data_IF_297088503990
#
_entry.id   IF_297088503990
#
_cell.length_a   1.000
_cell.length_b   1.000
_cell.length_c   1.000
_cell.angle_alpha   90.00
_cell.angle_beta   90.00
_cell.angle_gamma   90.00
#
_symmetry.space_group_name_H-M   'P 1'
#
loop_
_entity.id
_entity.type
_entity.pdbx_description
1 polymer ?
#
# COMPACT_ATOMS: atom_id res chain seq x y z
N UNK A 1 9.58 -2.44 1.09
CA UNK A 1 8.25 -2.26 0.30
C UNK A 1 7.85 -3.68 -0.41
N UNK A 2 6.26 -4.21 0.07
CA UNK A 2 6.02 -5.35 -0.43
C UNK A 2 5.14 -5.32 -1.72
N UNK A 3 3.98 -4.31 -1.88
CA UNK A 3 3.44 -4.23 -2.57
C UNK A 3 2.80 -2.61 -2.42
N UNK A 4 2.38 -1.92 -3.54
CA UNK A 4 1.74 -0.84 -3.58
C UNK A 4 1.24 -0.17 -2.88
N UNK A 5 0.37 -0.90 -1.92
CA UNK A 5 -0.25 -0.78 -0.58
C UNK A 5 0.28 -1.32 0.49
N UNK A 6 1.31 -2.00 1.03
CA UNK A 6 1.87 -2.03 2.09
C UNK A 6 3.53 -2.41 1.94
N UNK A 7 4.25 -1.87 3.21
CA UNK A 7 5.61 -1.23 3.25
C UNK A 7 6.10 -2.08 4.95
N UNK A 8 7.28 -1.95 4.74
CA UNK A 8 7.58 -2.34 6.06
C UNK A 8 8.04 -1.15 7.02
N UNK A 9 7.90 -0.84 7.92
CA UNK A 9 8.27 0.64 8.92
C UNK A 9 8.97 0.53 9.91
N UNK A 10 10.27 0.80 10.19
CA UNK A 10 10.34 1.41 12.11
C UNK A 10 9.45 1.95 12.68
N UNK A 11 9.08 1.81 13.48
CA UNK A 11 7.93 3.32 14.34
C UNK A 11 8.76 3.36 15.39
N UNK A 12 9.14 4.49 15.79
CA UNK A 12 9.42 4.86 17.40
C UNK A 12 8.24 5.29 17.96
N UNK A 13 8.45 4.31 19.30
CA UNK A 13 6.93 3.99 19.85
C UNK A 13 7.47 5.21 21.43
N UNK A 14 8.32 4.74 21.94
CA UNK A 14 8.85 5.32 23.32
C UNK A 14 10.80 4.97 23.60
N UNK A 15 10.88 6.24 24.44
CA UNK A 15 12.55 6.11 25.05
C UNK A 15 13.46 5.68 23.96
N UNK A 16 13.56 6.04 22.98
CA UNK A 16 14.43 5.75 21.92
C UNK A 16 14.13 4.06 21.35
N UNK A 17 13.01 3.39 21.30
CA UNK A 17 12.68 2.00 21.16
C UNK A 17 11.97 2.54 19.95
N UNK A 18 12.16 1.44 18.86
CA UNK A 18 11.96 1.16 17.82
C UNK A 18 11.39 -0.24 17.72
N UNK A 19 10.07 -0.17 16.87
CA UNK A 19 9.06 -1.34 16.67
C UNK A 19 9.63 -1.54 14.87
N UNK A 20 9.50 -3.03 14.38
CA UNK A 20 9.66 -3.18 13.12
C UNK A 20 8.40 -3.91 13.18
N UNK A 21 7.88 -3.03 11.94
CA UNK A 21 6.32 -3.22 11.76
C UNK A 21 5.75 -3.29 10.53
N UNK A 22 4.86 -4.23 9.72
CA UNK A 22 4.32 -4.16 8.23
C UNK A 22 3.16 -2.96 8.44
N UNK A 23 3.08 -1.96 7.38
CA UNK A 23 2.29 -1.34 7.12
C UNK A 23 0.92 -1.75 6.26
N UNK A 24 -0.24 -1.94 6.10
CA UNK A 24 -1.67 -1.86 5.34
C UNK A 24 -1.49 -0.45 5.01
N UNK A 25 -1.32 0.24 4.03
CA UNK A 25 -2.12 1.42 3.69
C UNK A 25 -3.59 1.37 3.63
N UNK A 26 -4.36 2.12 4.34
CA UNK A 26 -5.88 2.22 4.51
C UNK A 26 -6.42 3.09 3.39
N UNK A 27 -7.54 2.30 2.93
CA UNK A 27 -8.32 3.12 1.94
C UNK A 27 -8.21 2.46 0.75
N UNK A 28 -6.90 1.62 0.64
CA UNK A 28 -6.93 0.98 -0.78
C UNK A 28 -6.28 -0.11 -1.54
N UNK A 29 -6.33 -0.27 -2.46
CA UNK A 29 -6.32 -1.93 -2.91
C UNK A 29 -5.06 -1.65 -4.17
N UNK A 30 -3.89 -2.46 -4.15
CA UNK A 30 -2.98 -2.17 -4.97
C UNK A 30 -2.98 -3.62 -5.74
N UNK A 31 -2.55 -3.95 -7.15
CA UNK A 31 -2.39 -5.07 -8.00
C UNK A 31 -1.43 -5.79 -7.26
N UNK A 32 -1.47 -7.23 -7.27
CA UNK A 32 -0.13 -7.73 -6.52
C UNK A 32 0.63 -8.42 -7.17
N UNK A 33 2.15 -8.53 -6.80
CA UNK A 33 3.46 -8.63 -7.74
C UNK A 33 3.38 -10.07 -7.95
N UNK A 34 2.48 -10.80 -6.99
CA UNK A 34 1.84 -12.41 -7.36
C UNK A 34 0.71 -12.72 -7.81
N UNK A 35 0.23 -11.37 -8.77
CA UNK A 35 -0.86 -11.71 -9.38
C UNK A 35 -1.26 -12.54 -10.48
N UNK A 36 -2.88 -12.88 -10.41
CA UNK A 36 -3.03 -13.91 -11.60
C UNK A 36 -2.54 -13.74 -13.24
N UNK A 37 -2.35 -12.52 -13.48
CA UNK A 37 -1.98 -12.11 -14.83
C UNK A 37 -0.92 -11.35 -14.91
N UNK A 38 -0.34 -11.44 -16.43
CA UNK A 38 0.64 -10.71 -16.48
C UNK A 38 0.45 -8.95 -16.72
N UNK A 39 -0.32 -8.40 -16.80
CA UNK A 39 -0.79 -7.24 -16.95
C UNK A 39 -1.13 -6.68 -15.43
N UNK A 40 -1.62 -7.64 -14.24
CA UNK A 40 -1.78 -7.54 -12.94
C UNK A 40 -0.05 -7.17 -12.46
N UNK A 41 0.53 -8.39 -12.76
CA UNK A 41 1.84 -8.04 -12.30
C UNK A 41 2.54 -7.37 -12.89
N UNK A 42 2.58 -6.27 -14.05
CA UNK A 42 3.06 -5.21 -14.55
C UNK A 42 2.63 -3.97 -13.62
N UNK A 43 1.23 -3.76 -13.75
CA UNK A 43 0.96 -3.11 -12.76
C UNK A 43 1.30 -2.62 -10.94
N UNK A 44 1.71 -3.90 -10.49
CA UNK A 44 1.71 -4.87 -9.65
C UNK A 44 3.16 -3.78 -9.09
N UNK A 45 4.02 -3.60 -10.12
CA UNK A 45 5.30 -3.26 -10.19
C UNK A 45 5.26 -2.12 -10.14
N UNK A 46 4.83 -1.27 -11.25
CA UNK A 46 4.70 -0.10 -11.33
C UNK A 46 3.93 0.76 -9.98
N UNK A 47 3.20 0.26 -9.24
CA UNK A 47 2.43 0.85 -8.20
C UNK A 47 3.59 0.92 -6.66
N UNK A 48 4.18 -0.39 -7.08
CA UNK A 48 5.61 -0.47 -5.98
C UNK A 48 6.44 0.38 -5.95
N UNK A 49 6.86 0.99 -7.58
CA UNK A 49 7.75 1.64 -7.70
C UNK A 49 7.38 3.51 -7.36
N UNK A 50 6.06 3.56 -7.35
CA UNK A 50 5.47 4.80 -7.65
C UNK A 50 5.58 4.89 -6.09
N UNK A 51 4.99 4.08 -4.95
CA UNK A 51 5.12 4.29 -3.30
C UNK A 51 6.31 4.10 -3.04
N UNK A 52 7.59 4.17 -3.28
CA UNK A 52 8.82 3.67 -2.90
C UNK A 52 9.15 5.23 -3.50
N UNK A 53 8.97 5.54 -4.66
CA UNK A 53 9.28 6.90 -5.36
C UNK A 53 8.58 8.20 -3.97
N UNK A 54 7.16 8.26 -3.81
CA UNK A 54 6.62 9.32 -2.96
C UNK A 54 7.32 8.95 -2.07
N UNK A 55 7.77 7.58 -1.17
CA UNK A 55 7.86 7.97 0.38
C UNK A 55 9.34 8.91 0.04
N UNK A 56 10.53 7.89 -1.02
CA UNK A 56 11.96 8.24 -0.73
C UNK A 56 12.60 7.56 0.47
N UNK A 57 13.63 8.13 0.91
CA UNK A 57 14.26 7.81 2.20
C UNK A 57 13.59 8.55 3.37
N UNK A 58 13.14 9.68 3.48
CA UNK A 58 12.12 10.07 4.37
C UNK A 58 11.29 9.99 5.29
N UNK A 59 10.91 9.62 6.45
CA UNK A 59 10.24 9.53 7.67
C UNK A 59 8.59 9.43 6.72
N UNK A 60 7.95 8.71 7.48
CA UNK A 60 6.69 9.19 7.32
C UNK A 60 5.73 8.83 8.54
N UNK A 61 4.49 9.81 8.23
CA UNK A 61 3.37 9.60 9.54
C UNK A 61 2.29 8.78 9.11
N UNK A 62 1.95 8.44 10.52
CA UNK A 62 0.79 7.10 10.66
C UNK A 62 -0.20 8.20 11.72
N UNK A 63 -1.12 7.58 11.13
CA UNK A 63 -2.65 8.19 11.68
C UNK A 63 -3.87 6.63 11.61
N UNK A 64 -4.20 7.31 12.41
CA UNK A 64 -5.41 6.19 12.74
C UNK A 64 -4.91 4.38 12.71
N UNK A 65 -4.30 4.40 13.31
CA UNK A 65 -3.74 2.84 13.53
C UNK A 65 -4.50 2.21 14.24
N UNK A 66 -4.44 0.82 13.28
CA UNK A 66 -5.62 -0.24 13.98
C UNK A 66 -4.60 -1.55 13.50
N UNK A 67 -5.59 -2.52 14.07
CA UNK A 67 -4.66 -4.05 13.72
C UNK A 67 -5.40 -4.61 12.20
N UNK A 68 -4.55 -4.85 11.80
CA UNK A 68 -4.90 -5.32 9.91
C UNK A 68 -5.26 -7.15 10.65
N UNK A 69 -6.57 -7.85 9.68
CA UNK A 69 -6.67 -8.41 9.88
C UNK A 69 -6.25 -9.87 10.15
N UNK A 70 -4.38 -9.79 9.51
CA UNK A 70 -3.52 -10.61 9.80
C UNK A 70 -2.39 -10.33 10.89
N UNK A 71 -2.46 -11.00 11.08
CA UNK A 71 -1.53 -11.23 12.41
C UNK A 71 -0.02 -10.79 12.15
N UNK A 72 0.52 -9.38 12.76
CA UNK A 72 2.19 -8.62 12.84
C UNK A 72 1.89 -7.52 11.51
N UNK A 73 0.93 -6.98 11.49
CA UNK A 73 0.17 -6.01 10.50
C UNK A 73 -0.10 -4.63 11.13
N UNK A 74 -0.08 -4.03 10.88
CA UNK A 74 -1.07 -2.61 11.27
C UNK A 74 -1.63 -2.13 9.85
N UNK A 75 -2.89 -1.26 10.30
CA UNK A 75 -3.63 -0.33 9.24
C UNK A 75 -3.31 0.62 9.39
N UNK A 76 -2.97 1.64 8.68
CA UNK A 76 -2.61 3.08 8.68
C UNK A 76 -2.80 3.86 7.86
N UNK A 77 -3.46 5.67 7.53
CA UNK A 77 -3.41 6.15 6.80
C UNK A 77 -2.22 6.69 7.00
N UNK A 78 -0.78 7.19 6.25
CA UNK A 78 -0.02 7.27 5.74
C UNK A 78 0.41 8.43 5.05
N UNK A 79 1.26 9.40 5.52
CA UNK A 79 1.72 10.42 4.76
C UNK A 79 2.76 11.09 4.69
N UNK A 80 3.51 11.10 3.72
CA UNK A 80 4.85 11.69 3.41
C UNK A 80 5.29 12.74 4.28
N UNK A 81 6.53 12.27 4.41
CA UNK A 81 7.40 13.54 5.08
C UNK A 81 7.11 15.04 5.10
N UNK A 82 6.32 15.36 3.63
CA UNK A 82 6.03 16.75 3.38
C UNK A 82 4.78 17.13 3.44
N UNK A 83 4.01 15.63 4.06
CA UNK A 83 2.33 15.96 4.07
C UNK A 83 1.55 15.85 2.99
N UNK A 84 2.11 15.05 2.11
CA UNK A 84 1.26 14.32 1.15
C UNK A 84 0.64 13.30 1.55
N UNK A 85 -0.85 13.01 1.11
CA UNK A 85 -1.53 11.75 1.54
C UNK A 85 -1.36 10.42 0.46
N UNK A 86 -0.92 9.53 0.78
CA UNK A 86 0.42 8.50 0.01
C UNK A 86 -0.68 8.02 -0.97
N UNK A 87 -2.24 7.34 0.21
CA UNK A 87 -3.23 6.89 -0.40
C UNK A 87 -4.29 7.90 -2.23
N UNK A 88 -4.28 8.95 -1.57
CA UNK A 88 -4.86 10.03 -2.50
C UNK A 88 -3.90 10.08 -3.78
N UNK A 89 -2.55 9.92 -3.50
CA UNK A 89 -1.60 10.32 -4.33
C UNK A 89 -1.62 9.38 -5.30
N UNK A 90 -1.43 7.93 -4.86
CA UNK A 90 -1.51 6.71 -5.88
C UNK A 90 -3.02 6.60 -6.48
N UNK A 91 -4.05 6.57 -5.57
CA UNK A 91 -5.54 6.67 -6.28
C UNK A 91 -5.38 8.28 -7.59
N UNK A 92 -4.97 9.09 -7.66
CA UNK A 92 -4.87 10.07 -8.68
C UNK A 92 -3.82 9.81 -9.70
N UNK A 93 -2.90 9.12 -9.70
CA UNK A 93 -2.06 8.16 -10.73
C UNK A 93 -2.65 7.34 -10.86
N UNK A 94 -3.55 6.55 -10.66
CA UNK A 94 -4.94 5.66 -11.15
C UNK A 94 -3.51 4.33 -11.08
N UNK A 95 -3.19 3.95 -10.09
CA UNK A 95 -2.04 2.79 -9.65
C UNK A 95 -2.71 2.31 -8.63
N UNK A 96 -3.67 2.39 -7.89
CA UNK A 96 -4.31 2.03 -7.14
C UNK A 96 -5.74 2.11 -7.04
N UNK A 97 -6.92 1.27 -6.39
CA UNK A 97 -8.02 1.44 -6.36
C UNK A 97 -8.44 1.83 -4.67
N UNK A 98 -9.53 2.51 -4.93
CA UNK A 98 -10.23 2.77 -3.08
C UNK A 98 -10.48 1.82 -2.89
N UNK A 99 -10.91 1.18 -1.18
CA UNK A 99 -11.35 -0.10 -1.19
C UNK A 99 -11.67 0.46 0.43
N UNK A 100 -12.88 -0.06 0.55
CA UNK A 100 -13.78 -0.06 2.59
C UNK A 100 -13.62 -1.29 3.00
N UNK A 101 -12.90 -2.54 2.38
CA UNK A 101 -13.08 -3.56 3.61
C UNK A 101 -14.10 -4.41 2.44
N UNK A 102 -13.73 -5.54 2.48
CA UNK A 102 -15.07 -6.30 2.09
C UNK A 102 -14.51 -7.25 1.07
N UNK A 103 -15.44 -7.53 -0.46
CA UNK A 103 -14.78 -8.26 -1.48
C UNK A 103 -13.85 -7.57 -2.31
N UNK A 104 -12.65 -7.94 -2.59
CA UNK A 104 -11.52 -7.29 -3.34
C UNK A 104 -12.16 -6.97 -4.89
N UNK A 105 -11.80 -6.34 -5.83
CA UNK A 105 -12.06 -6.39 -7.08
C UNK A 105 -10.93 -7.42 -7.98
N UNK A 106 -11.42 -7.91 -8.85
CA UNK A 106 -10.07 -8.35 -9.52
C UNK A 106 -9.47 -7.72 -10.52
N UNK A 107 -8.40 -7.72 -10.55
CA UNK A 107 -7.75 -6.97 -11.48
C UNK A 107 -7.47 -7.98 -12.75
N UNK A 108 -7.61 -9.16 -13.25
CA UNK A 108 -7.64 -9.53 -14.80
C UNK A 108 -8.73 -10.53 -14.51
N UNK A 109 -9.86 -10.26 -16.33
CA UNK A 109 -10.73 -10.99 -16.54
C UNK A 109 -10.42 -12.40 -16.24
N UNK A 110 -11.56 -13.51 -16.41
CA UNK A 110 -11.54 -14.64 -16.50
C UNK A 110 -10.11 -14.88 -17.22
N UNK A 111 -10.42 -14.48 -18.43
CA UNK A 111 -9.71 -15.05 -19.68
C UNK A 111 -7.86 -14.40 -19.36
N UNK A 112 -7.41 -13.51 -18.44
CA UNK A 112 -6.13 -13.34 -17.88
C UNK A 112 -5.70 -11.36 -18.65
N UNK A 113 -7.25 -11.33 -19.23
CA UNK A 113 -6.83 -9.67 -19.46
C UNK A 113 -6.94 -8.79 -18.38
N UNK A 114 -6.03 -7.74 -18.46
CA UNK A 114 -6.44 -6.39 -17.82
C UNK A 114 -8.07 -6.18 -17.74
N UNK A 115 -8.06 -5.90 -16.77
CA UNK A 115 -9.69 -5.37 -15.70
C UNK A 115 -9.42 -3.39 -16.07
N UNK A 116 -10.63 -2.90 -16.61
CA UNK A 116 -10.66 -1.36 -17.12
C UNK A 116 -10.65 -0.82 -15.89
#
# INVERSE_FOLDING_TARGET
MIDGDTLAVRARIWLDQDVATIVRIDGIDAPELRGTCDAERARAVAARAALAWLIGDGPVTLTDVGHDKYGGRVRAEVATAAGADVAETLIAAGLVRRYAGGTRQPWCTAGGDPMP
#
